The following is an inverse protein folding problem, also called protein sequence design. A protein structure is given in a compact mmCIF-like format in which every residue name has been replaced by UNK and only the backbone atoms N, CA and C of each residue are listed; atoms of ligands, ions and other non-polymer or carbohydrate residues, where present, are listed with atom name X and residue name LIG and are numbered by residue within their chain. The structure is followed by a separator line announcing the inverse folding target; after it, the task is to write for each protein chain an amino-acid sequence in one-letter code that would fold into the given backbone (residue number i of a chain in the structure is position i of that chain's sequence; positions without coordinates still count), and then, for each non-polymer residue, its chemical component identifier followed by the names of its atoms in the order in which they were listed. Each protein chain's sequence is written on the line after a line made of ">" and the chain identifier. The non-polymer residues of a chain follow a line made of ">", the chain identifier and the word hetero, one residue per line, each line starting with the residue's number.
data_IF_294005253911
#
_entry.id   IF_294005253911
#
_cell.length_a   1.000
_cell.length_b   1.000
_cell.length_c   1.000
_cell.angle_alpha   90.00
_cell.angle_beta   90.00
_cell.angle_gamma   90.00
#
_symmetry.space_group_name_H-M   'P 1'
#
loop_
_entity.id
_entity.type
_entity.pdbx_description
1 polymer ?
#
# COMPACT_ATOMS: atom_id res chain seq x y z
N UNK A 1 -13.49 -42.55 0.73
CA UNK A 1 -13.33 -42.24 2.12
C UNK A 1 -11.99 -41.76 2.74
N UNK A 2 -11.17 -42.82 2.44
CA UNK A 2 -9.49 -42.48 3.17
C UNK A 2 -8.95 -41.12 2.57
N UNK A 3 -9.54 -40.55 1.10
CA UNK A 3 -9.02 -38.96 0.89
C UNK A 3 -9.60 -38.09 1.62
N UNK A 4 -10.72 -38.02 2.03
CA UNK A 4 -11.39 -37.16 2.23
C UNK A 4 -11.16 -36.92 4.08
N UNK A 5 -11.39 -37.47 4.34
CA UNK A 5 -11.18 -37.99 6.39
C UNK A 5 -9.09 -37.28 6.34
N UNK A 6 -8.55 -37.49 5.16
CA UNK A 6 -7.18 -37.01 5.06
C UNK A 6 -7.15 -35.55 4.94
N UNK A 7 -8.08 -34.73 3.87
CA UNK A 7 -8.42 -33.42 4.08
C UNK A 7 -9.02 -32.77 5.05
N UNK A 8 -9.83 -33.66 5.36
CA UNK A 8 -9.88 -32.25 6.97
C UNK A 8 -9.17 -32.79 8.00
N UNK A 9 -8.01 -33.30 8.16
CA UNK A 9 -7.13 -33.49 8.97
C UNK A 9 -6.40 -32.62 8.71
N UNK A 10 -6.09 -32.74 7.41
CA UNK A 10 -4.81 -30.96 7.49
C UNK A 10 -5.52 -29.72 7.32
N UNK A 11 -7.01 -29.46 7.33
CA UNK A 11 -7.29 -27.89 7.63
C UNK A 11 -7.72 -28.06 8.74
N UNK A 12 -8.03 -28.90 9.95
CA UNK A 12 -7.86 -28.72 11.29
C UNK A 12 -6.48 -28.67 11.73
N UNK A 13 -5.55 -29.06 11.26
CA UNK A 13 -4.16 -28.72 11.52
C UNK A 13 -3.48 -27.76 11.19
N UNK A 14 -3.79 -27.10 10.16
CA UNK A 14 -3.46 -25.80 9.60
C UNK A 14 -3.83 -25.12 10.66
N UNK A 15 -5.08 -24.84 10.83
CA UNK A 15 -6.01 -24.42 11.63
C UNK A 15 -5.49 -23.79 12.98
N UNK A 16 -4.75 -25.09 13.93
CA UNK A 16 -4.34 -24.81 14.87
C UNK A 16 -2.61 -24.39 15.07
N UNK A 17 -2.18 -24.86 13.97
CA UNK A 17 -0.74 -24.53 13.46
C UNK A 17 -0.85 -22.99 13.32
N UNK A 18 -0.92 -22.20 12.68
CA UNK A 18 -1.32 -20.71 11.97
C UNK A 18 -1.56 -19.67 13.61
N UNK A 19 -2.19 -20.53 14.50
CA UNK A 19 -2.20 -19.74 15.75
C UNK A 19 -0.79 -19.47 16.67
N UNK A 20 -0.21 -21.13 16.63
CA UNK A 20 1.11 -21.14 17.30
C UNK A 20 1.97 -20.20 17.08
N UNK A 21 2.24 -19.39 18.21
CA UNK A 21 3.64 -18.65 17.62
C UNK A 21 4.61 -19.41 17.22
N UNK A 22 4.99 -20.36 18.10
CA UNK A 22 6.42 -21.19 17.61
C UNK A 22 6.33 -21.81 16.02
N UNK A 23 5.01 -21.95 15.90
CA UNK A 23 5.18 -22.40 14.25
C UNK A 23 5.51 -21.17 13.33
N UNK A 24 5.02 -20.03 13.68
CA UNK A 24 4.85 -18.88 12.75
C UNK A 24 6.47 -18.49 12.77
N UNK A 25 7.01 -18.76 14.41
CA UNK A 25 8.72 -18.13 14.49
C UNK A 25 9.62 -18.70 13.36
N UNK A 26 9.34 -20.06 13.83
CA UNK A 26 9.73 -21.15 12.80
C UNK A 26 9.26 -21.10 11.23
N UNK A 27 8.50 -20.78 10.50
CA UNK A 27 8.20 -20.18 9.40
C UNK A 27 8.47 -19.00 8.55
N UNK A 28 8.67 -17.95 9.57
CA UNK A 28 9.35 -16.41 9.25
C UNK A 28 11.31 -17.39 9.16
N UNK A 29 11.31 -17.82 10.17
CA UNK A 29 13.36 -17.83 10.03
C UNK A 29 13.94 -18.79 8.88
N UNK A 30 12.93 -19.79 8.51
CA UNK A 30 12.80 -20.33 7.34
C UNK A 30 12.79 -19.67 5.73
N UNK A 31 11.48 -18.84 5.76
CA UNK A 31 11.69 -17.71 4.76
C UNK A 31 12.60 -16.76 4.60
N UNK A 32 13.16 -16.71 5.48
CA UNK A 32 14.45 -15.72 5.28
C UNK A 32 15.73 -16.33 5.30
N UNK A 33 15.76 -17.01 6.03
CA UNK A 33 16.98 -18.06 5.78
C UNK A 33 17.11 -18.35 4.05
N UNK A 34 16.42 -18.76 3.72
CA UNK A 34 16.13 -19.40 2.27
C UNK A 34 16.40 -18.41 1.50
N UNK A 35 15.34 -16.85 1.88
CA UNK A 35 15.71 -15.76 0.86
C UNK A 35 17.64 -15.19 0.90
N UNK A 36 18.38 -15.35 2.40
CA UNK A 36 19.65 -15.18 2.44
C UNK A 36 20.73 -15.65 1.53
N UNK A 37 20.04 -17.02 1.86
CA UNK A 37 21.44 -18.04 0.73
C UNK A 37 20.73 -17.72 -0.64
N UNK A 38 19.63 -17.92 -1.30
CA UNK A 38 19.62 -17.12 -2.31
C UNK A 38 19.89 -15.60 -2.98
N UNK A 39 20.13 -14.75 -1.86
CA UNK A 39 20.93 -13.56 -2.02
C UNK A 39 22.21 -13.59 -2.49
N UNK A 40 23.17 -14.77 -1.81
CA UNK A 40 24.19 -15.11 -1.82
C UNK A 40 24.55 -15.82 -3.50
N UNK A 41 23.71 -16.46 -3.63
CA UNK A 41 23.66 -16.79 -5.00
C UNK A 41 23.15 -15.78 -6.21
N UNK A 42 22.44 -15.36 -5.69
CA UNK A 42 22.02 -13.82 -6.68
C UNK A 42 23.35 -13.09 -7.23
N UNK A 43 23.86 -12.48 -5.84
CA UNK A 43 25.24 -11.86 -6.14
C UNK A 43 26.14 -12.58 -6.57
N UNK A 44 26.84 -13.73 -6.78
CA UNK A 44 27.12 -14.56 -7.63
C UNK A 44 26.96 -14.65 -9.11
N UNK A 45 26.23 -14.77 -9.04
CA UNK A 45 25.44 -14.87 -10.93
C UNK A 45 25.30 -13.48 -11.59
N UNK A 46 24.72 -12.29 -11.01
CA UNK A 46 24.91 -11.31 -10.87
C UNK A 46 25.86 -9.97 -10.71
N UNK A 47 27.01 -10.11 -11.17
CA UNK A 47 28.11 -9.35 -11.03
C UNK A 47 27.46 -7.92 -11.23
N UNK A 48 27.71 -7.37 -9.60
CA UNK A 48 27.01 -6.11 -9.39
C UNK A 48 27.27 -4.99 -10.70
N UNK A 49 26.42 -4.38 -11.78
CA UNK A 49 27.29 -3.45 -12.34
C UNK A 49 27.96 -2.37 -11.66
N UNK A 50 29.03 -1.98 -12.30
CA UNK A 50 29.87 -0.76 -11.21
C UNK A 50 28.67 0.60 -11.10
N UNK A 51 28.92 0.85 -9.69
CA UNK A 51 27.42 1.81 -9.68
C UNK A 51 27.82 3.66 -10.46
N UNK A 52 29.47 3.31 -11.29
CA UNK A 52 29.14 4.67 -12.09
C UNK A 52 28.96 4.49 -13.76
N UNK A 53 28.33 2.94 -13.77
CA UNK A 53 27.29 2.47 -15.27
C UNK A 53 25.93 3.25 -15.32
N UNK A 54 25.88 3.62 -13.99
CA UNK A 54 24.27 4.42 -13.91
C UNK A 54 24.24 5.96 -14.13
N UNK A 55 24.44 5.60 -15.40
CA UNK A 55 24.09 6.96 -16.79
C UNK A 55 22.99 7.33 -15.64
N UNK A 56 23.15 9.14 -15.46
CA UNK A 56 22.65 9.74 -14.42
C UNK A 56 20.98 9.66 -16.10
N UNK A 57 20.00 9.50 -15.30
CA UNK A 57 18.87 9.81 -16.15
C UNK A 57 18.71 11.07 -16.95
N UNK A 58 18.61 10.77 -17.87
CA UNK A 58 18.23 12.44 -18.94
C UNK A 58 17.10 12.35 -17.73
N UNK A 59 17.21 14.06 -17.75
CA UNK A 59 15.90 14.56 -16.93
C UNK A 59 15.11 14.45 -17.93
N UNK A 60 13.64 13.88 -17.28
CA UNK A 60 12.46 13.22 -18.19
C UNK A 60 11.95 14.11 -18.94
N UNK A 61 12.73 14.56 -20.01
CA UNK A 61 11.82 15.04 -21.31
C UNK A 61 10.76 14.95 -21.30
N UNK A 62 10.15 14.08 -21.16
CA UNK A 62 8.34 13.96 -21.32
C UNK A 62 7.74 14.77 -19.81
N UNK A 63 8.05 14.66 -18.84
CA UNK A 63 7.67 15.50 -17.38
C UNK A 63 7.47 17.22 -18.27
N UNK A 64 8.89 17.35 -18.27
CA UNK A 64 8.79 19.11 -19.08
C UNK A 64 8.18 19.49 -19.98
N UNK A 65 8.00 18.17 -21.16
CA UNK A 65 7.17 19.00 -22.18
C UNK A 65 5.56 18.91 -21.31
N UNK A 66 5.27 17.97 -20.56
CA UNK A 66 3.79 18.11 -20.16
C UNK A 66 3.67 18.78 -18.97
N UNK A 67 4.34 19.69 -18.38
CA UNK A 67 4.58 21.11 -17.78
C UNK A 67 4.55 22.01 -18.65
N UNK A 68 5.02 22.10 -19.66
CA UNK A 68 5.07 23.07 -20.89
C UNK A 68 3.69 23.26 -21.38
N UNK A 69 3.29 22.10 -21.54
CA UNK A 69 1.87 21.65 -22.62
C UNK A 69 0.89 22.26 -21.30
N UNK A 70 0.93 22.06 -19.89
CA UNK A 70 0.23 22.92 -19.24
C UNK A 70 0.38 24.15 -18.68
N UNK A 71 1.55 24.92 -18.48
CA UNK A 71 1.41 26.43 -18.71
C UNK A 71 0.65 26.98 -20.26
N UNK A 72 0.86 26.34 -21.40
CA UNK A 72 0.76 27.01 -22.39
C UNK A 72 -1.19 26.72 -22.32
N UNK A 73 -1.90 26.22 -21.16
CA UNK A 73 -3.33 26.20 -21.63
C UNK A 73 -3.86 24.63 -22.19
N UNK A 74 -2.51 23.92 -22.45
CA UNK A 74 -3.21 22.84 -23.29
C UNK A 74 -3.24 21.66 -22.90
N UNK A 75 -4.79 21.24 -21.87
CA UNK A 75 -5.03 20.97 -20.63
C UNK A 75 -5.45 19.44 -20.92
N UNK A 76 -6.05 19.35 -22.13
CA UNK A 76 -6.07 17.79 -22.66
C UNK A 76 -5.23 17.10 -23.10
N UNK A 77 -3.89 17.96 -23.87
CA UNK A 77 -3.00 16.69 -24.30
C UNK A 77 -1.87 16.74 -23.34
N UNK A 78 -1.92 17.47 -22.11
CA UNK A 78 -1.07 17.27 -20.50
C UNK A 78 -1.89 16.38 -20.55
N UNK A 79 -3.14 15.80 -20.13
CA UNK A 79 -3.93 15.17 -19.91
C UNK A 79 -3.79 13.78 -20.78
N UNK A 80 -3.57 13.58 -21.84
CA UNK A 80 -3.44 12.62 -22.54
C UNK A 80 -1.54 11.87 -22.50
N UNK A 81 -1.18 12.79 -22.68
CA UNK A 81 0.84 12.76 -22.02
C UNK A 81 0.81 11.83 -20.84
N UNK A 82 0.24 12.12 -20.13
CA UNK A 82 0.26 11.32 -18.47
C UNK A 82 0.95 9.65 -18.44
N UNK A 83 -0.18 9.23 -19.33
CA UNK A 83 -0.12 7.72 -19.17
C UNK A 83 1.39 7.24 -19.93
N UNK A 84 2.00 8.32 -21.09
CA UNK A 84 2.90 7.29 -21.77
C UNK A 84 4.13 7.62 -20.56
N UNK A 85 4.33 8.75 -19.84
CA UNK A 85 5.46 9.03 -18.58
C UNK A 85 5.08 7.78 -17.73
N UNK A 86 3.90 7.33 -17.36
CA UNK A 86 3.22 6.64 -16.35
C UNK A 86 3.64 5.28 -16.69
N UNK A 87 3.54 5.05 -18.08
CA UNK A 87 4.34 3.51 -18.13
C UNK A 87 5.82 3.03 -18.40
N UNK A 88 6.64 4.79 -19.07
CA UNK A 88 7.53 4.63 -19.04
C UNK A 88 8.19 4.78 -17.49
N UNK A 89 7.99 4.59 -16.51
CA UNK A 89 8.38 4.39 -15.16
C UNK A 89 7.96 2.86 -15.16
N UNK A 90 7.26 1.92 -15.69
CA UNK A 90 7.17 0.86 -15.70
C UNK A 90 8.68 -0.10 -16.58
N UNK A 91 9.41 0.59 -17.15
CA UNK A 91 11.11 -0.07 -17.95
C UNK A 91 11.59 -0.61 -16.90
N UNK A 92 11.49 0.00 -15.87
CA UNK A 92 12.35 -0.69 -14.36
C UNK A 92 11.94 -2.10 -13.65
N UNK A 93 12.33 -3.21 -14.57
CA UNK A 93 11.48 -3.80 -13.97
C UNK A 93 11.67 -4.88 -12.37
N UNK A 94 12.96 -4.35 -12.34
CA UNK A 94 13.11 -4.63 -10.50
C UNK A 94 12.16 -3.93 -9.69
N UNK A 95 12.32 -2.80 -9.66
CA UNK A 95 10.91 -2.35 -8.70
C UNK A 95 9.98 -2.42 -9.06
N UNK A 96 9.52 -2.39 -9.93
CA UNK A 96 8.10 -2.72 -10.68
C UNK A 96 7.90 -4.06 -10.36
N UNK A 97 8.55 -5.24 -9.73
CA UNK A 97 8.42 -6.56 -9.29
C UNK A 97 8.47 -6.72 -8.03
N UNK A 98 9.18 -5.86 -7.41
CA UNK A 98 9.29 -5.37 -6.04
C UNK A 98 8.01 -4.91 -5.21
N UNK A 99 7.19 -4.01 -6.29
CA UNK A 99 5.86 -3.21 -5.73
C UNK A 99 4.54 -4.00 -6.40
N UNK A 100 4.89 -4.89 -7.39
CA UNK A 100 3.93 -6.02 -7.51
C UNK A 100 3.54 -6.77 -6.29
N UNK A 101 4.89 -7.49 -5.98
CA UNK A 101 5.18 -8.38 -5.25
C UNK A 101 4.50 -8.07 -3.65
N UNK A 102 5.40 -6.96 -3.38
CA UNK A 102 4.49 -6.32 -1.98
C UNK A 102 2.74 -5.61 -1.83
N UNK A 103 2.32 -5.88 -3.03
CA UNK A 103 0.91 -5.23 -4.02
C UNK A 103 0.28 -6.90 -3.52
N UNK A 104 0.96 -7.93 -3.90
CA UNK A 104 0.07 -9.34 -4.07
C UNK A 104 -0.21 -9.66 -2.39
N UNK A 105 0.73 -9.56 -1.82
CA UNK A 105 1.10 -9.52 -0.23
C UNK A 105 -0.36 -9.56 0.68
N UNK A 106 -0.75 -7.82 0.03
CA UNK A 106 -1.58 -7.13 0.78
C UNK A 106 -2.83 -7.73 0.00
N UNK A 107 -3.08 -7.40 -1.12
CA UNK A 107 -3.98 -8.30 -1.85
C UNK A 107 -4.69 -10.21 -1.35
N UNK A 108 -3.20 -10.83 -0.65
CA UNK A 108 -3.60 -11.91 -0.11
C UNK A 108 -4.66 -11.93 0.97
N UNK A 109 -3.70 -11.12 1.97
CA UNK A 109 -4.28 -10.12 3.13
C UNK A 109 -5.91 -9.87 2.69
N UNK A 110 -6.32 -9.03 2.16
CA UNK A 110 -7.62 -8.79 1.92
C UNK A 110 -8.39 -9.61 1.31
N UNK A 111 -8.62 -10.59 0.53
CA UNK A 111 -8.65 -11.84 -0.38
C UNK A 111 -9.30 -12.79 0.85
N UNK A 112 -8.48 -13.12 1.77
CA UNK A 112 -8.59 -13.94 2.95
C UNK A 112 -9.82 -13.33 3.90
N UNK A 113 -9.06 -11.87 4.53
CA UNK A 113 -10.13 -10.91 5.18
C UNK A 113 -11.67 -10.93 4.76
N UNK A 114 -11.91 -11.03 3.51
CA UNK A 114 -13.16 -11.17 2.40
C UNK A 114 -13.61 -12.23 2.61
N UNK A 115 -12.89 -13.28 3.07
CA UNK A 115 -13.23 -14.79 3.00
C UNK A 115 -13.96 -15.50 2.03
N UNK A 116 -13.39 -15.41 1.12
CA UNK A 116 -13.73 -15.45 -0.51
C UNK A 116 -13.27 -17.41 -0.35
N UNK A 117 -14.69 -18.14 -0.95
CA UNK A 117 -14.26 -19.54 -0.59
C UNK A 117 -14.04 -20.23 -2.08
N UNK A 118 -14.77 -19.05 -3.42
CA UNK A 118 -14.37 -19.79 -4.85
C UNK A 118 -14.12 -18.67 -5.46
N UNK A 119 -14.03 -18.97 -6.79
CA UNK A 119 -13.06 -18.27 -7.85
C UNK A 119 -14.18 -17.37 -8.71
N UNK A 120 -15.55 -18.05 -8.42
CA UNK A 120 -16.91 -17.23 -8.99
C UNK A 120 -17.45 -15.92 -7.90
N UNK A 121 -16.81 -15.82 -6.74
CA UNK A 121 -17.44 -15.05 -6.09
C UNK A 121 -16.98 -13.28 -6.27
N UNK A 122 -18.15 -12.46 -6.39
CA UNK A 122 -18.50 -11.55 -6.68
C UNK A 122 -17.35 -10.19 -6.30
N UNK A 123 -17.23 -10.48 -5.19
CA UNK A 123 -15.85 -9.77 -4.16
C UNK A 123 -14.61 -9.65 -4.81
N UNK A 124 -14.27 -11.31 -5.41
CA UNK A 124 -13.05 -11.56 -5.93
C UNK A 124 -12.81 -10.75 -7.10
N UNK A 125 -13.87 -10.47 -8.02
CA UNK A 125 -13.59 -9.58 -9.15
C UNK A 125 -14.03 -7.82 -8.66
N UNK A 126 -14.46 -7.43 -8.23
CA UNK A 126 -14.83 -6.44 -7.42
C UNK A 126 -13.25 -6.00 -6.76
N UNK A 127 -12.61 -6.80 -6.21
CA UNK A 127 -11.21 -6.51 -5.78
C UNK A 127 -10.35 -6.22 -6.73
N UNK A 128 -10.21 -7.58 -7.95
CA UNK A 128 -9.49 -7.22 -8.86
C UNK A 128 -9.76 -6.02 -9.68
N UNK A 129 -10.94 -5.70 -9.87
CA UNK A 129 -11.15 -4.21 -10.52
C UNK A 129 -10.85 -2.99 -9.51
N UNK A 130 -10.97 -2.97 -8.28
CA UNK A 130 -10.70 -1.97 -7.63
C UNK A 130 -9.45 -1.46 -7.55
N UNK A 131 -8.19 -3.01 -7.78
CA UNK A 131 -7.09 -3.35 -7.64
C UNK A 131 -6.22 -2.09 -9.29
N UNK A 132 -7.00 -2.17 -10.03
CA UNK A 132 -7.17 -1.67 -11.47
C UNK A 132 -7.33 -0.46 -11.38
N UNK A 133 -8.45 -0.19 -10.90
CA UNK A 133 -8.63 1.39 -10.85
C UNK A 133 -8.43 2.22 -9.28
N UNK A 134 -7.41 1.54 -8.83
CA UNK A 134 -6.66 2.22 -8.05
C UNK A 134 -4.99 2.78 -8.85
N UNK A 135 -4.85 2.18 -9.25
CA UNK A 135 -3.80 2.66 -10.28
C UNK A 135 -4.12 3.31 -11.10
N UNK A 136 -5.09 3.05 -12.14
CA UNK A 136 -6.09 4.54 -12.86
C UNK A 136 -5.48 5.85 -12.02
N UNK A 137 -6.51 5.72 -11.02
CA UNK A 137 -6.44 7.15 -10.26
C UNK A 137 -5.08 7.92 -9.84
N UNK A 138 -3.95 7.08 -9.95
CA UNK A 138 -2.32 8.02 -10.55
C UNK A 138 -2.81 8.93 -11.25
N UNK A 139 -3.32 8.36 -12.50
CA UNK A 139 -3.53 9.34 -13.44
C UNK A 139 -4.30 11.09 -13.26
N UNK A 140 -5.53 10.79 -12.88
CA UNK A 140 -6.22 11.85 -12.07
C UNK A 140 -5.22 12.66 -11.14
N UNK A 141 -4.56 11.96 -10.46
CA UNK A 141 -3.59 12.71 -9.15
C UNK A 141 -2.15 13.10 -10.33
N UNK A 142 -1.77 13.00 -11.24
CA UNK A 142 -0.87 13.67 -12.16
C UNK A 142 -1.52 14.60 -12.55
N UNK A 143 -1.92 14.36 -13.08
CA UNK A 143 -3.22 15.71 -13.90
C UNK A 143 -3.55 16.94 -12.75
N UNK A 144 -3.67 16.87 -11.75
CA UNK A 144 -4.21 17.52 -10.40
C UNK A 144 -3.16 18.07 -9.74
N UNK A 145 -1.82 17.16 -10.22
CA UNK A 145 -0.60 18.34 -9.94
C UNK A 145 -0.43 19.04 -10.76
N UNK A 146 -0.05 18.61 -12.13
CA UNK A 146 -0.08 20.10 -12.75
C UNK A 146 -0.68 20.90 -12.91
N UNK A 147 -2.44 21.33 -12.36
CA UNK A 147 -3.03 21.74 -12.78
C UNK A 147 -2.84 22.88 -11.37
N UNK A 148 -2.87 22.34 -10.37
CA UNK A 148 -2.05 23.09 -8.59
C UNK A 148 -1.01 23.48 -8.60
N UNK A 149 0.17 23.16 -8.82
CA UNK A 149 1.07 24.00 -9.45
C UNK A 149 1.14 24.86 -10.28
N UNK A 150 1.41 25.31 -11.59
CA UNK A 150 1.00 25.41 -12.45
C UNK A 150 -0.07 26.74 -12.20
N UNK A 151 -1.61 26.22 -11.66
CA UNK A 151 -2.43 26.94 -11.94
C UNK A 151 -2.61 27.94 -10.38
N UNK A 152 -2.15 27.25 -9.64
CA UNK A 152 -2.37 27.74 -7.74
C UNK A 152 -1.07 27.97 -7.36
N UNK A 153 0.22 27.71 -8.04
CA UNK A 153 1.08 28.14 -6.85
C UNK A 153 1.65 26.98 -6.04
N UNK A 154 1.32 25.96 -5.95
CA UNK A 154 1.34 24.79 -4.50
C UNK A 154 2.33 24.21 -5.01
N UNK A 155 3.56 25.01 -5.04
CA UNK A 155 4.96 24.14 -4.63
C UNK A 155 5.53 23.74 -3.74
N UNK A 156 6.11 22.85 -3.86
CA UNK A 156 6.50 21.76 -2.87
C UNK A 156 7.40 22.97 -1.99
N UNK A 157 7.48 22.98 -0.68
CA UNK A 157 8.20 24.13 -0.25
C UNK A 157 8.95 23.28 1.30
N UNK A 158 10.19 23.76 1.94
CA UNK A 158 10.33 23.41 3.42
C UNK A 158 9.72 24.57 4.32
N UNK A 159 9.28 25.41 3.81
CA UNK A 159 8.44 26.53 4.63
C UNK A 159 7.30 25.69 5.64
N UNK A 160 7.27 25.73 6.77
CA UNK A 160 6.22 24.60 7.68
C UNK A 160 4.54 25.47 7.15
N UNK A 161 4.23 26.57 6.93
CA UNK A 161 2.62 26.63 6.78
C UNK A 161 2.68 26.28 5.05
N UNK A 162 3.42 26.71 4.07
CA UNK A 162 3.30 26.36 2.60
C UNK A 162 3.34 24.86 2.52
N UNK A 163 4.40 24.12 3.67
CA UNK A 163 4.63 22.82 3.13
C UNK A 163 3.64 22.23 3.72
N UNK A 164 2.89 22.36 4.98
CA UNK A 164 1.34 21.58 5.54
C UNK A 164 0.42 21.92 3.98
N UNK A 165 0.27 23.37 3.67
CA UNK A 165 -0.83 23.80 2.89
C UNK A 165 -0.32 22.74 0.96
N UNK A 166 1.03 22.36 0.97
CA UNK A 166 0.98 21.78 -0.06
C UNK A 166 1.24 20.42 0.30
N UNK A 167 1.40 19.52 1.44
CA UNK A 167 1.21 18.61 1.66
C UNK A 167 -0.60 17.77 1.71
N UNK A 168 -0.97 18.48 2.47
CA UNK A 168 -2.93 18.15 2.67
C UNK A 168 -3.78 19.29 1.62
N UNK A 169 -3.31 20.44 1.00
CA UNK A 169 -4.11 20.30 -0.12
C UNK A 169 -3.94 20.48 -1.48
N UNK A 170 -2.73 20.22 -1.44
CA UNK A 170 -1.42 19.29 -2.78
C UNK A 170 -1.93 17.63 -2.67
N UNK A 171 -0.96 17.10 -2.11
CA UNK A 171 -1.08 15.75 -1.80
C UNK A 171 -2.01 14.80 -1.40
N UNK A 172 -2.64 15.30 -0.33
CA UNK A 172 -3.91 14.23 0.71
C UNK A 172 -4.46 14.58 -0.38
N UNK A 173 -5.08 15.77 -0.79
CA UNK A 173 -6.55 15.94 -1.17
C UNK A 173 -6.73 15.90 -2.56
N UNK A 174 -5.68 15.50 -3.23
CA UNK A 174 -5.83 15.41 -4.73
C UNK A 174 -5.98 13.72 -4.67
N UNK A 175 -5.06 13.43 -3.98
CA UNK A 175 -5.11 11.48 -4.14
C UNK A 175 -6.03 10.77 -3.41
N UNK A 176 -6.75 11.56 -2.51
CA UNK A 176 -7.73 10.71 -1.98
C UNK A 176 -8.86 10.82 -2.83
N UNK A 177 -9.31 12.24 -3.53
CA UNK A 177 -10.41 12.86 -4.26
C UNK A 177 -10.34 11.81 -5.24
N UNK A 178 -8.93 11.61 -6.27
CA UNK A 178 -8.77 10.88 -6.92
C UNK A 178 -9.14 9.51 -7.21
N UNK A 179 -8.67 9.01 -5.60
CA UNK A 179 -9.12 7.54 -5.15
C UNK A 179 -10.22 7.43 -5.55
N UNK A 180 -11.65 8.40 -4.48
CA UNK A 180 -12.64 8.35 -4.98
C UNK A 180 -13.66 8.65 -5.76
N UNK A 181 -13.25 9.33 -6.81
CA UNK A 181 -13.67 9.38 -8.02
C UNK A 181 -13.45 7.81 -8.57
N UNK A 182 -12.44 7.34 -8.83
CA UNK A 182 -12.09 6.74 -9.58
C UNK A 182 -12.92 4.78 -8.73
N UNK A 183 -13.17 5.16 -7.12
CA UNK A 183 -14.23 4.61 -6.28
C UNK A 183 -15.89 4.01 -6.88
N UNK A 184 -16.17 5.46 -7.26
CA UNK A 184 -17.51 5.72 -7.33
C UNK A 184 -18.43 4.49 -8.42
N UNK A 185 -18.09 4.68 -9.39
CA UNK A 185 -18.62 3.73 -10.78
C UNK A 185 -18.45 2.28 -9.73
N UNK A 186 -17.49 1.43 -8.79
CA UNK A 186 -18.15 0.49 -8.10
C UNK A 186 -19.30 0.63 -6.82
N UNK A 187 -19.68 1.95 -6.64
CA UNK A 187 -20.92 1.93 -5.62
C UNK A 187 -22.05 1.52 -5.79
N UNK A 188 -22.70 1.60 -7.27
CA UNK A 188 -23.89 0.85 -7.47
C UNK A 188 -23.63 -0.49 -7.25
N UNK A 189 -22.67 -1.51 -7.68
CA UNK A 189 -22.90 -2.47 -7.43
C UNK A 189 -22.31 -3.14 -5.53
N UNK A 190 -21.90 -2.32 -4.94
CA UNK A 190 -21.64 -2.72 -3.55
C UNK A 190 -23.03 -2.27 -2.69
N UNK A 191 -23.76 -1.36 -3.13
CA UNK A 191 -24.89 -0.67 -2.71
C UNK A 191 -25.89 -1.62 -2.91
N UNK A 192 -25.76 -2.43 -3.94
CA UNK A 192 -27.03 -3.61 -4.36
C UNK A 192 -26.58 -4.78 -3.18
N UNK A 193 -24.91 -5.16 -2.72
CA UNK A 193 -24.30 -6.30 -2.14
C UNK A 193 -25.31 -5.77 -0.61
N UNK A 194 -25.18 -4.83 -0.29
CA UNK A 194 -25.03 -4.01 1.07
C UNK A 194 -24.44 -4.91 1.98
N UNK A 195 -23.07 -5.30 1.89
CA UNK A 195 -22.25 -5.82 2.55
C UNK A 195 -21.20 -5.12 2.86
N UNK A 196 -20.81 -4.42 4.50
CA UNK A 196 -19.92 -3.46 4.71
C UNK A 196 -18.80 -3.82 4.21
N UNK A 197 -18.36 -5.11 4.81
CA UNK A 197 -17.05 -5.87 4.78
C UNK A 197 -16.69 -6.17 3.62
N UNK A 198 -17.37 -5.99 2.60
CA UNK A 198 -17.14 -6.18 1.03
C UNK A 198 -16.88 -4.58 0.83
N UNK A 199 -17.41 -3.78 1.04
CA UNK A 199 -17.33 -2.01 0.92
C UNK A 199 -16.02 -1.42 1.67
N UNK A 200 -15.63 -1.75 2.78
CA UNK A 200 -14.49 -1.65 2.80
C UNK A 200 -13.67 -1.98 2.54
N UNK A 201 -13.35 -3.36 2.22
CA UNK A 201 -12.02 -4.10 1.44
C UNK A 201 -11.75 -3.97 0.17
N UNK A 202 -12.87 -4.12 -0.49
CA UNK A 202 -13.22 -3.42 -1.97
C UNK A 202 -12.18 -1.98 -2.25
N UNK A 203 -12.68 -1.12 -1.39
CA UNK A 203 -12.63 0.14 -1.68
C UNK A 203 -11.12 0.42 -0.90
N UNK A 204 -10.42 -0.27 0.43
CA UNK A 204 -9.28 -0.67 0.23
C UNK A 204 -8.22 -1.23 -0.59
N UNK A 205 -8.54 -2.01 -1.52
CA UNK A 205 -8.21 -2.48 -2.07
C UNK A 205 -7.90 -1.50 -3.62
N UNK A 206 -9.02 -0.66 -3.99
CA UNK A 206 -8.36 0.73 -4.55
C UNK A 206 -6.89 1.77 -3.97
N UNK A 207 -7.14 1.74 -2.62
CA UNK A 207 -6.11 2.44 -2.26
C UNK A 207 -4.49 1.82 -2.24
N UNK A 208 -4.78 0.04 -2.32
CA UNK A 208 -3.81 -0.39 -2.48
C UNK A 208 -3.45 -0.26 -3.64
N UNK A 209 -4.27 -0.68 -4.76
CA UNK A 209 -3.41 -0.25 -6.23
C UNK A 209 -2.80 1.24 -6.71
N UNK A 210 -3.47 2.27 -5.86
CA UNK A 210 -2.52 3.32 -6.02
C UNK A 210 -1.30 3.18 -5.56
N UNK A 211 -1.07 2.51 -4.00
CA UNK A 211 -0.03 2.23 -3.29
C UNK A 211 0.97 1.59 -4.42
N UNK A 212 0.32 0.39 -5.36
CA UNK A 212 1.34 -0.51 -5.97
C UNK A 212 2.28 0.67 -6.88
N UNK A 213 1.45 1.45 -7.23
CA UNK A 213 1.71 2.25 -8.99
C UNK A 213 3.09 3.07 -8.27
N UNK A 214 2.35 3.71 -7.11
CA UNK A 214 3.43 4.94 -6.48
C UNK A 214 4.89 4.46 -6.09
N UNK A 215 4.58 3.16 -5.43
CA UNK A 215 5.81 2.15 -4.98
C UNK A 215 6.92 2.08 -6.01
N UNK A 216 6.73 1.89 -7.25
CA UNK A 216 7.30 1.65 -8.27
C UNK A 216 8.38 2.63 -8.57
N UNK A 217 8.07 4.09 -8.28
CA UNK A 217 8.34 5.32 -8.72
C UNK A 217 9.57 5.69 -7.13
N UNK A 218 9.15 4.96 -5.95
CA UNK A 218 10.05 5.35 -4.75
C UNK A 218 11.11 4.00 -5.08
N UNK A 219 10.76 2.63 -4.84
CA UNK A 219 11.79 1.65 -5.02
C UNK A 219 12.77 2.03 -6.25
N UNK A 220 12.18 2.64 -7.10
CA UNK A 220 13.04 2.95 -8.46
C UNK A 220 14.23 3.95 -7.93
N UNK A 221 13.70 5.14 -7.13
CA UNK A 221 14.21 6.22 -6.15
C UNK A 221 15.39 5.57 -5.71
N UNK A 222 15.21 4.37 -4.49
CA UNK A 222 15.91 4.24 -3.19
C UNK A 222 16.33 3.11 -3.31
N UNK A 223 16.69 2.63 -5.06
CA UNK A 223 17.45 0.98 -5.20
C UNK A 223 16.75 -0.08 -4.74
N UNK A 224 15.44 -0.20 -4.25
CA UNK A 224 14.41 -1.50 -3.64
C UNK A 224 14.85 -1.14 -1.96
N UNK A 225 15.47 0.41 -1.50
CA UNK A 225 15.87 -0.05 -0.14
C UNK A 225 14.60 0.44 0.59
N UNK A 226 13.93 1.29 -0.03
CA UNK A 226 12.55 1.43 1.24
C UNK A 226 11.30 0.48 0.65
N UNK A 227 11.76 -0.88 0.35
CA UNK A 227 10.59 -1.66 0.25
C UNK A 227 9.81 -1.97 1.19
N UNK A 228 10.59 -2.33 2.06
CA UNK A 228 10.45 -3.17 3.75
C UNK A 228 9.63 -1.55 4.03
N UNK A 229 9.65 -0.94 4.20
CA UNK A 229 9.33 0.88 4.85
C UNK A 229 8.37 1.25 4.31
N UNK A 230 7.67 1.01 2.94
CA UNK A 230 6.57 1.11 2.28
C UNK A 230 5.49 -0.04 2.24
N UNK A 231 6.15 -1.29 2.49
CA UNK A 231 5.16 -2.19 2.63
C UNK A 231 4.23 -2.67 4.38
N UNK A 232 4.79 -2.16 5.11
CA UNK A 232 4.54 -1.57 6.95
C UNK A 232 4.21 -0.27 6.77
N UNK A 233 4.07 0.57 6.14
CA UNK A 233 3.77 1.73 6.17
C UNK A 233 2.24 2.62 5.34
N UNK A 234 2.90 2.81 4.08
CA UNK A 234 2.58 3.28 2.63
C UNK A 234 1.10 2.21 2.59
N UNK A 235 1.48 1.01 2.35
CA UNK A 235 0.18 0.34 1.56
C UNK A 235 -1.14 0.13 2.39
N UNK A 236 -0.71 0.02 3.85
CA UNK A 236 -1.69 -0.34 4.86
C UNK A 236 -2.12 1.11 5.02
N UNK A 237 -1.68 2.27 4.60
CA UNK A 237 -1.78 3.74 5.26
C UNK A 237 -3.07 3.78 3.63
N UNK A 238 -2.82 3.33 3.05
CA UNK A 238 -3.64 3.83 1.89
C UNK A 238 -4.66 2.98 1.59
N UNK A 239 -4.79 1.92 1.61
CA UNK A 239 -5.47 0.97 2.36
C UNK A 239 -6.71 1.29 3.05
N UNK A 240 -6.11 1.61 4.12
CA UNK A 240 -6.64 2.21 5.27
C UNK A 240 -7.96 3.09 5.49
N UNK A 241 -6.84 4.64 4.38
CA UNK A 241 -7.48 5.65 4.38
C UNK A 241 -8.67 5.65 3.22
N UNK A 242 -8.26 5.01 2.16
CA UNK A 242 -9.82 4.86 0.63
C UNK A 242 -10.39 3.80 1.28
N UNK A 243 -9.93 2.39 2.52
CA UNK A 243 -11.21 1.98 2.82
C UNK A 243 -12.53 2.59 3.91
N UNK A 244 -11.69 3.51 4.82
CA UNK A 244 -12.47 4.40 5.31
C UNK A 244 -13.20 5.10 4.97
N UNK A 245 -12.98 5.95 4.01
CA UNK A 245 -13.65 7.08 3.06
C UNK A 245 -14.97 5.90 2.43
N UNK A 246 -14.59 4.72 1.74
CA UNK A 246 -15.29 4.18 1.02
C UNK A 246 -16.83 3.76 1.77
N UNK A 247 -16.46 3.37 2.83
CA UNK A 247 -17.52 2.55 4.11
C UNK A 247 -18.35 4.03 4.09
N UNK A 248 -17.67 5.42 4.74
CA UNK A 248 -18.39 6.27 4.91
C UNK A 248 -19.15 6.64 3.79
N UNK A 249 -18.25 6.72 2.66
CA UNK A 249 -19.28 7.51 1.39
C UNK A 249 -20.48 6.43 1.14
N UNK A 250 -20.27 4.79 1.16
CA UNK A 250 -21.68 3.74 1.31
C UNK A 250 -22.74 4.26 2.20
N UNK A 251 -21.93 4.73 3.46
CA UNK A 251 -23.50 4.57 4.70
C UNK A 251 -24.04 5.59 4.54
N UNK A 252 -23.03 6.90 4.27
CA UNK A 252 -24.33 8.34 3.77
C UNK A 252 -25.26 7.92 2.42
N UNK A 253 -24.49 7.16 1.06
CA UNK A 253 -25.67 7.23 0.06
C UNK A 253 -26.93 5.87 0.25
N UNK A 254 -26.39 5.21 1.81
CA UNK A 254 -27.65 4.44 1.81
C UNK A 254 -28.92 5.12 3.15
N UNK A 255 -27.74 6.13 3.64
CA UNK A 255 -28.42 6.80 5.06
C UNK A 255 -28.19 8.69 4.97
N UNK A 256 -28.89 9.08 4.25
CA UNK A 256 -28.14 10.13 3.99
C UNK A 256 -28.12 11.43 4.64
N UNK A 257 -29.26 11.44 5.03
CA UNK A 257 -29.77 12.46 6.76
C UNK A 257 -28.75 12.26 7.54
N UNK A 258 -28.62 10.71 8.08
CA UNK A 258 -27.55 10.48 9.21
C UNK A 258 -25.82 10.15 9.10
N UNK A 259 -25.66 9.89 7.63
CA UNK A 259 -24.61 9.54 7.62
C UNK A 259 -23.68 10.46 6.73
N UNK A 260 -24.50 11.49 5.94
CA UNK A 260 -24.37 12.45 4.94
C UNK A 260 -22.78 13.44 5.34
N UNK A 261 -23.15 14.10 6.43
CA UNK A 261 -22.19 15.02 7.09
C UNK A 261 -21.45 14.44 7.54
N UNK A 262 -21.49 13.06 8.05
CA UNK A 262 -20.26 12.23 8.64
C UNK A 262 -19.41 11.66 7.43
N UNK A 263 -19.51 11.32 6.28
CA UNK A 263 -18.74 10.99 5.43
C UNK A 263 -17.64 12.31 4.76
N UNK A 264 -18.81 13.65 4.70
CA UNK A 264 -18.08 14.94 4.32
C UNK A 264 -16.54 14.93 5.59
N UNK A 265 -16.70 14.49 7.14
CA UNK A 265 -15.60 14.84 7.95
C UNK A 265 -14.87 13.43 7.91
N UNK A 266 -14.85 12.06 7.61
CA UNK A 266 -14.03 11.20 7.57
C UNK A 266 -13.33 11.38 6.34
N UNK A 267 -13.85 12.19 5.00
CA UNK A 267 -13.05 12.41 3.64
C UNK A 267 -12.38 13.70 4.41
N UNK A 268 -12.72 14.56 4.80
CA UNK A 268 -11.48 15.65 5.23
C UNK A 268 -10.59 15.56 6.67
N UNK A 269 -11.24 14.57 6.97
CA UNK A 269 -9.88 13.70 8.43
C UNK A 269 -8.86 12.96 7.62
N UNK A 270 -9.46 12.05 6.18
CA UNK A 270 -8.80 10.71 5.81
C UNK A 270 -7.91 11.65 4.93
N UNK A 271 -7.91 13.17 4.27
CA UNK A 271 -7.27 13.99 3.56
C UNK A 271 -5.79 14.62 4.67
N UNK A 272 -6.79 15.42 5.86
CA UNK A 272 -5.63 15.93 6.61
C UNK A 272 -4.81 15.01 7.36
N UNK A 273 -4.82 13.72 7.69
CA UNK A 273 -4.44 12.52 7.95
C UNK A 273 -3.03 12.52 7.13
N UNK A 274 -3.33 11.91 5.70
CA UNK A 274 -2.59 11.48 4.73
C UNK A 274 -1.71 12.87 4.47
N UNK A 275 -2.14 14.03 4.27
CA UNK A 275 -1.05 15.41 3.91
C UNK A 275 -0.47 15.35 5.14
N UNK A 276 -0.66 15.35 6.70
CA UNK A 276 0.29 15.74 7.81
C UNK A 276 1.01 14.41 7.68
N UNK A 277 0.35 13.06 7.57
CA UNK A 277 1.34 11.98 7.53
C UNK A 277 3.13 12.29 6.72
N UNK A 278 2.85 12.74 5.19
CA UNK A 278 3.59 13.57 4.20
C UNK A 278 4.50 14.14 5.00
N UNK A 279 3.77 15.44 5.20
CA UNK A 279 4.50 16.72 5.71
C UNK A 279 5.50 16.36 7.37
N UNK A 280 5.11 15.85 7.77
CA UNK A 280 5.73 15.08 8.61
C UNK A 280 7.18 14.41 8.56
N UNK A 281 6.91 13.71 7.05
CA UNK A 281 8.31 13.26 6.37
C UNK A 281 9.05 14.10 5.53
N UNK A 282 8.37 14.93 5.03
CA UNK A 282 9.26 16.05 4.27
C UNK A 282 10.00 17.68 4.54
N UNK A 283 8.88 17.96 5.95
CA UNK A 283 9.28 19.44 6.16
C UNK A 283 10.24 19.60 7.17
N UNK A 284 11.64 19.90 7.16
CA UNK A 284 12.31 19.83 8.37
C UNK A 284 11.98 20.35 9.56
N UNK A 285 11.34 21.66 9.86
CA UNK A 285 10.81 22.15 10.87
C UNK A 285 9.51 21.18 11.66
N UNK A 286 9.26 20.05 11.23
CA UNK A 286 8.29 18.91 11.74
C UNK A 286 9.42 17.78 11.80
N UNK A 287 10.74 17.25 11.57
CA UNK A 287 11.40 16.36 11.60
C UNK A 287 11.34 15.94 13.18
N UNK A 288 11.26 16.87 14.62
CA UNK A 288 11.21 16.69 15.71
C UNK A 288 10.38 15.94 16.31
N UNK A 289 9.37 16.33 15.24
CA UNK A 289 7.76 16.14 15.25
C UNK A 289 7.20 14.72 14.39
N UNK A 290 8.12 14.00 13.88
CA UNK A 290 8.17 12.94 13.12
C UNK A 290 7.60 11.25 13.94
N UNK A 291 7.56 12.02 15.48
CA UNK A 291 6.49 10.82 16.04
C UNK A 291 5.09 10.73 15.52
N UNK A 292 4.43 12.24 15.57
CA UNK A 292 2.84 13.01 15.59
C UNK A 292 2.73 12.25 14.25
N UNK A 293 3.94 11.99 12.92
CA UNK A 293 3.31 11.39 11.70
C UNK A 293 3.03 9.68 11.84
N UNK A 294 3.60 9.28 12.63
CA UNK A 294 3.39 8.34 13.27
C UNK A 294 2.80 7.25 14.05
N UNK A 295 2.07 8.54 14.96
CA UNK A 295 0.86 8.35 15.65
C UNK A 295 -0.41 8.37 14.87
N UNK A 296 -0.27 9.57 13.99
CA UNK A 296 -1.31 9.31 12.87
C UNK A 296 -1.60 8.34 11.73
N UNK A 297 -0.90 7.43 11.57
CA UNK A 297 -0.33 6.14 10.64
C UNK A 297 -1.28 5.38 11.95
N UNK A 298 -1.05 5.25 12.89
CA UNK A 298 -0.93 4.28 13.64
C UNK A 298 -2.54 4.44 13.95
N UNK A 299 -3.20 5.57 14.19
CA UNK A 299 -4.65 6.13 14.70
C UNK A 299 -5.41 5.61 13.44
N UNK A 300 -5.11 5.92 12.19
CA UNK A 300 -5.43 5.75 10.95
C UNK A 300 -5.99 3.71 10.67
N UNK A 301 -4.31 3.54 10.90
CA UNK A 301 -4.57 1.73 10.98
C UNK A 301 -5.61 1.41 11.99
N UNK A 302 -5.31 1.51 13.31
CA UNK A 302 -6.24 0.91 13.88
C UNK A 302 -7.54 1.09 14.18
N UNK A 303 -7.76 2.37 13.60
CA UNK A 303 -9.55 2.70 13.10
C UNK A 303 -9.81 1.32 12.21
N UNK A 304 -8.86 1.54 11.42
CA UNK A 304 -9.49 0.46 9.89
C UNK A 304 -9.14 -0.81 10.18
N UNK A 305 -8.42 -1.41 11.47
CA UNK A 305 -8.49 -2.95 11.71
C UNK A 305 -9.90 -3.22 12.70
N UNK A 306 -10.09 -1.86 13.54
CA UNK A 306 -11.17 -1.85 14.57
C UNK A 306 -12.97 -2.41 13.55
N UNK A 307 -13.09 -1.42 12.21
CA UNK A 307 -14.05 -1.63 11.42
C UNK A 307 -13.79 -3.17 11.08
N UNK A 308 -12.45 -3.38 10.47
CA UNK A 308 -12.18 -4.80 9.48
C UNK A 308 -12.69 -5.89 11.16
N UNK A 309 -12.57 -5.68 12.13
CA UNK A 309 -12.65 -6.88 13.09
C UNK A 309 -14.18 -6.78 13.45
N UNK A 310 -14.94 -5.70 13.46
CA UNK A 310 -16.75 -5.36 13.50
C UNK A 310 -17.34 -6.16 12.70
N UNK A 311 -16.91 -5.72 11.52
CA UNK A 311 -17.68 -6.51 9.61
C UNK A 311 -17.45 -7.62 9.75
N UNK A 312 -16.37 -8.29 10.38
CA UNK A 312 -15.91 -9.49 10.31
C UNK A 312 -16.55 -10.78 11.00
N UNK A 313 -16.89 -12.05 10.61
CA UNK A 313 -17.42 -13.04 11.26
C UNK A 313 -16.21 -13.89 11.47
N UNK A 314 -16.02 -14.20 12.88
CA UNK A 314 -14.62 -15.13 13.43
C UNK A 314 -15.16 -16.58 13.42
N UNK A 315 -14.01 -17.06 13.36
CA UNK A 315 -13.78 -18.55 12.92
C UNK A 315 -13.87 -19.68 11.97
N UNK A 316 -13.89 -19.12 10.95
CA UNK A 316 -13.60 -19.95 9.63
C UNK A 316 -12.68 -19.94 9.07
N UNK A 317 -11.08 -19.35 9.15
CA UNK A 317 -10.16 -19.80 8.39
C UNK A 317 -9.48 -20.69 8.36
N UNK A 318 -8.78 -21.26 7.59
CA UNK A 318 -7.79 -22.44 7.57
C UNK A 318 -6.76 -22.15 7.90
N UNK A 319 -6.20 -21.00 7.67
CA UNK A 319 -4.55 -20.10 7.85
C UNK A 319 -5.41 -19.16 8.81
N UNK A 320 -4.57 -18.02 9.75
CA UNK A 320 -5.10 -17.62 10.56
C UNK A 320 -4.28 -16.13 9.57
N UNK A 321 -5.21 -14.63 9.88
CA UNK A 321 -4.50 -13.54 9.06
C UNK A 321 -3.18 -13.14 9.62
N UNK A 322 -2.65 -13.19 10.66
CA UNK A 322 -1.46 -13.22 11.27
C UNK A 322 -0.43 -13.65 10.57
N UNK A 323 -0.82 -15.21 10.49
CA UNK A 323 0.19 -16.17 9.83
C UNK A 323 0.09 -15.73 8.19
N UNK A 324 -0.81 -15.18 7.33
CA UNK A 324 -0.61 -14.41 6.23
C UNK A 324 0.14 -13.60 5.98
N UNK A 325 -0.27 -12.31 6.63
CA UNK A 325 0.91 -11.44 6.80
C UNK A 325 2.16 -11.54 7.42
N UNK A 326 2.40 -12.76 8.28
CA UNK A 326 3.60 -12.98 8.64
C UNK A 326 4.56 -13.63 7.26
N UNK A 327 4.02 -14.22 6.59
CA UNK A 327 4.36 -14.94 5.18
C UNK A 327 4.32 -13.76 4.32
N UNK A 328 3.49 -12.78 4.02
CA UNK A 328 4.08 -11.87 3.43
C UNK A 328 5.04 -10.70 3.84
N UNK A 329 5.25 -10.70 5.19
CA UNK A 329 6.52 -9.43 5.04
C UNK A 329 7.63 -10.80 5.55
N UNK A 330 7.48 -11.90 5.29
CA UNK A 330 8.65 -12.20 5.46
C UNK A 330 9.49 -13.13 3.92
N UNK A 331 8.44 -12.96 3.11
CA UNK A 331 8.91 -13.07 1.90
C UNK A 331 9.17 -12.01 0.84
N UNK A 332 8.25 -10.50 1.19
CA UNK A 332 9.36 -9.41 1.04
C UNK A 332 10.53 -9.50 1.34
N UNK A 333 10.70 -9.35 2.67
CA UNK A 333 12.01 -9.14 3.04
C UNK A 333 13.12 -10.13 2.53
N UNK A 334 12.41 -11.29 2.34
CA UNK A 334 13.27 -12.51 1.72
C UNK A 334 13.86 -12.09 -0.25
N UNK A 335 12.50 -11.94 -0.93
CA UNK A 335 12.61 -11.03 -2.07
C UNK A 335 13.39 -9.79 -2.11
N UNK A 336 13.33 -9.10 -1.45
CA UNK A 336 14.00 -7.29 -1.04
C UNK A 336 15.80 -7.83 -1.29
N UNK A 337 15.77 -8.50 0.07
CA UNK A 337 17.46 -9.08 -0.16
C UNK A 337 18.17 -9.71 -1.11
N UNK A 338 17.21 -10.48 -1.86
CA UNK A 338 17.73 -10.87 -2.82
C UNK A 338 18.01 -10.23 -4.25
N UNK A 339 17.31 -8.80 -4.12
CA UNK A 339 17.24 -7.87 -5.03
C UNK A 339 18.29 -7.24 -4.68
N UNK A 340 18.40 -6.75 -3.75
CA UNK A 340 19.85 -6.12 -3.07
C UNK A 340 21.46 -6.90 -3.21
N UNK A 341 20.94 -7.82 -2.80
CA UNK A 341 22.07 -8.69 -3.18
C UNK A 341 23.00 -8.97 -4.34
N UNK A 342 21.81 -8.87 -5.87
CA UNK A 342 22.16 -8.88 -7.31
C UNK A 342 22.55 -7.43 -7.17
N UNK A 343 21.91 -6.23 -6.93
CA UNK A 343 22.06 -4.87 -7.81
C UNK A 343 23.76 -4.23 -6.26
N UNK A 344 24.01 -4.77 -5.57
CA UNK A 344 24.45 -4.49 -4.40
C UNK A 344 25.35 -4.92 -3.78
N UNK A 345 25.57 -6.05 -3.54
CA UNK A 345 26.36 -7.44 -3.12
C UNK A 345 25.58 -7.57 -1.62
N UNK A 346 25.82 -8.78 -0.80
CA UNK A 346 25.15 -8.93 0.09
C UNK A 346 25.40 -8.11 1.33
N UNK A 347 26.73 -8.01 1.79
CA UNK A 347 26.61 -6.81 3.12
C UNK A 347 26.14 -5.72 2.66
N UNK A 348 26.09 -5.07 1.51
CA UNK A 348 25.53 -3.39 1.45
C UNK A 348 23.73 -3.74 1.75
N UNK A 349 23.29 -5.22 0.97
CA UNK A 349 21.90 -5.63 1.28
C UNK A 349 21.37 -5.79 2.77
N UNK A 350 22.27 -6.92 3.33
CA UNK A 350 22.38 -6.71 5.13
C UNK A 350 21.98 -5.25 5.46
N UNK A 351 23.18 -4.56 5.31
CA UNK A 351 23.33 -3.14 6.11
C UNK A 351 21.91 -2.42 6.21
N UNK A 352 21.54 -2.22 4.64
CA UNK A 352 20.14 -1.63 4.13
C UNK A 352 19.33 -2.19 5.02
N UNK A 353 18.93 -3.68 4.84
CA UNK A 353 17.92 -4.17 5.88
C UNK A 353 17.63 -4.56 6.77
N UNK A 354 18.39 -4.82 7.45
CA UNK A 354 18.67 -4.69 8.78
C UNK A 354 18.46 -3.47 10.34
N UNK A 355 18.70 -2.25 9.25
CA UNK A 355 18.36 -0.65 10.15
C UNK A 355 17.00 -0.88 10.05
N UNK A 356 16.04 -0.91 8.70
CA UNK A 356 15.27 -0.90 8.36
C UNK A 356 13.97 -1.90 9.20
N UNK A 357 14.36 -3.05 8.97
CA UNK A 357 13.64 -4.32 9.93
C UNK A 357 13.71 -3.67 11.40
N UNK A 358 14.79 -3.18 11.68
CA UNK A 358 14.72 -2.76 13.82
C UNK A 358 13.50 -1.50 13.51
N UNK A 359 14.22 -0.69 13.35
CA UNK A 359 13.05 0.58 13.07
C UNK A 359 11.66 -0.14 12.37
N UNK A 360 10.79 -1.42 12.07
CA UNK A 360 9.48 -1.58 11.29
C UNK A 360 9.20 -2.95 12.17
N UNK A 361 9.94 -3.13 12.88
CA UNK A 361 9.68 -4.23 14.35
C UNK A 361 8.17 -3.80 15.17
N UNK A 362 8.36 -2.02 15.03
CA UNK A 362 7.29 -1.80 16.02
C UNK A 362 5.52 -1.69 15.32
N UNK A 363 5.73 -1.61 14.11
CA UNK A 363 5.35 -1.54 12.92
C UNK A 363 4.33 -2.89 12.91
N UNK A 364 5.47 -4.18 13.14
CA UNK A 364 5.15 -5.17 12.58
C UNK A 364 4.14 -5.67 14.08
N UNK A 365 4.62 -5.57 15.59
CA UNK A 365 3.86 -5.78 16.49
C UNK A 365 2.51 -4.94 16.54
N UNK A 366 2.47 -3.64 16.02
CA UNK A 366 0.85 -2.93 15.93
C UNK A 366 -0.28 -3.66 14.99
N UNK A 367 0.52 -4.14 14.08
CA UNK A 367 -0.31 -5.09 12.99
C UNK A 367 -0.84 -6.73 13.87
N UNK A 368 0.39 -7.06 14.07
CA UNK A 368 -0.06 -8.52 15.02
C UNK A 368 -1.29 -8.43 15.98
N UNK A 369 -0.91 -7.13 16.85
CA UNK A 369 -1.88 -6.53 17.66
C UNK A 369 -3.11 -6.54 17.45
N UNK A 370 -3.64 -5.79 16.19
CA UNK A 370 -4.69 -5.26 15.84
C UNK A 370 -5.53 -6.62 14.60
N UNK A 371 -4.55 -7.18 14.11
CA UNK A 371 -5.68 -7.86 13.96
C UNK A 371 -6.60 -8.81 14.05
N UNK A 372 -7.66 -9.36 13.97
CA UNK A 372 -8.93 -10.12 14.38
C UNK A 372 -8.43 -11.45 15.39
N UNK A 373 -7.63 -12.05 14.72
CA UNK A 373 -6.91 -13.29 15.50
C UNK A 373 -5.77 -12.77 16.48
N UNK A 374 -5.31 -11.87 16.41
CA UNK A 374 -4.43 -11.38 17.54
C UNK A 374 -3.38 -12.51 18.39
N UNK A 375 -2.39 -12.38 18.09
CA UNK A 375 -1.64 -13.41 18.85
C UNK A 375 -0.86 -12.58 20.53
N UNK A 376 -1.34 -11.55 20.43
CA UNK A 376 -0.80 -10.69 21.93
C UNK A 376 -1.99 -10.18 22.66
N UNK A 377 -1.67 -10.79 23.72
CA UNK A 377 -2.59 -10.67 24.61
C UNK A 377 -1.81 -9.51 25.49
N UNK A 378 -2.80 -8.18 26.10
CA UNK A 378 -2.05 -7.35 27.08
C UNK A 378 -1.94 -7.60 28.39
#
# INVERSE_FOLDING_TARGET
>A
MATLANIMNRRSYLKVKTRDPAFLWRMVLWIIAAGIVLGYVAQYFWQPQPQWELRPATPNSGWQQLEELAEQGLWWEAWMGIPAEVYAGFAHRGPLALAVFAGCCWLAFLLQALQIKHLRDWRLWATMVAILLGVLSVWPTLFFILKQEVGWGLVETNELIGGLRYNVLGVGLREEFAKLCCLLPLMPLLLRQRNELAVLLVSAAIGLGFAIEENVSYFRRSQGAATMGRFLTANPFHMALTGLVGLAVYRALRYPQQCGPQAGAIFGLMVFAHGFYDAALSIPALADYSLAGTIVFALVVYQFFHELRTLRTTGGDTVSLSANFLCGVSLLTSVTFVYLSATLGCAAAFDSLATGVLGLAVMVYLFLREMPDTMVTV
#
